data_IF_754555711313
#
_entry.id   IF_754555711313
#
_cell.length_a   1.000
_cell.length_b   1.000
_cell.length_c   1.000
_cell.angle_alpha   90.00
_cell.angle_beta   90.00
_cell.angle_gamma   90.00
#
_symmetry.space_group_name_H-M   'P 1'
#
loop_
_entity.id
_entity.type
_entity.pdbx_description
1 polymer ?
#
# COMPACT_ATOMS: atom_id res chain seq x y z
N UNK A 1 20.85 -56.41 13.65
CA UNK A 1 19.34 -55.70 13.34
C UNK A 1 19.42 -55.46 11.84
N UNK A 2 18.47 -56.03 10.97
CA UNK A 2 18.30 -55.58 9.79
C UNK A 2 17.55 -54.72 9.71
N UNK A 3 17.81 -53.89 8.85
CA UNK A 3 17.22 -52.53 7.91
C UNK A 3 17.00 -53.17 6.40
N UNK A 4 16.67 -53.36 5.99
CA UNK A 4 16.19 -53.52 4.49
C UNK A 4 15.62 -52.40 4.07
N UNK A 5 16.35 -51.93 2.69
CA UNK A 5 16.20 -50.66 1.82
C UNK A 5 15.36 -51.47 0.97
N UNK A 6 14.20 -51.46 0.63
CA UNK A 6 13.72 -51.46 -0.89
C UNK A 6 13.53 -50.15 -1.60
N UNK A 7 13.50 -50.15 -2.85
CA UNK A 7 13.75 -48.60 -3.30
C UNK A 7 12.41 -49.39 -4.15
N UNK A 8 11.19 -48.02 -3.83
CA UNK A 8 10.04 -48.00 -4.57
C UNK A 8 10.04 -47.14 -6.01
N UNK A 9 10.71 -47.51 -7.07
CA UNK A 9 10.50 -47.12 -8.51
C UNK A 9 9.47 -47.46 -9.02
N UNK A 10 8.72 -46.18 -9.17
CA UNK A 10 7.14 -46.24 -9.60
C UNK A 10 7.17 -45.19 -10.77
N UNK A 11 7.63 -45.55 -11.81
CA UNK A 11 7.28 -44.58 -13.12
C UNK A 11 5.83 -44.29 -13.34
N UNK A 12 5.69 -43.39 -13.67
CA UNK A 12 4.34 -42.66 -14.64
C UNK A 12 3.71 -43.35 -15.61
N UNK A 13 2.64 -43.52 -15.09
CA UNK A 13 1.88 -44.25 -16.53
C UNK A 13 1.93 -43.74 -17.85
N UNK A 14 2.02 -44.37 -19.38
CA UNK A 14 1.45 -43.74 -20.44
C UNK A 14 0.45 -42.89 -20.32
N UNK A 15 0.94 -41.86 -20.77
CA UNK A 15 -0.39 -40.68 -21.54
C UNK A 15 -1.84 -41.56 -22.47
N UNK A 16 -2.56 -41.60 -21.98
CA UNK A 16 -3.60 -41.72 -23.20
C UNK A 16 -4.66 -40.63 -23.31
N UNK A 17 -4.41 -40.15 -25.23
CA UNK A 17 -4.30 -39.24 -25.53
C UNK A 17 -6.40 -39.51 -25.57
N UNK A 18 -6.88 -38.77 -24.40
CA UNK A 18 -8.64 -38.65 -25.16
C UNK A 18 -9.06 -37.34 -25.21
N UNK A 19 -9.52 -37.40 -26.58
CA UNK A 19 -10.86 -36.48 -27.12
C UNK A 19 -11.32 -35.53 -26.82
N UNK A 20 -11.09 -34.56 -27.86
CA UNK A 20 -11.56 -33.31 -27.95
C UNK A 20 -13.24 -33.50 -27.99
N UNK A 21 -14.25 -33.31 -26.77
CA UNK A 21 -15.34 -33.31 -26.82
C UNK A 21 -15.67 -31.34 -27.02
N UNK A 22 -15.90 -30.97 -27.71
CA UNK A 22 -16.80 -29.21 -27.56
C UNK A 22 -17.70 -29.28 -26.95
N UNK A 23 -17.44 -28.92 -25.77
CA UNK A 23 -19.03 -27.92 -25.19
C UNK A 23 -18.96 -26.70 -25.59
N UNK A 24 -20.28 -26.68 -26.48
CA UNK A 24 -20.46 -25.14 -26.56
C UNK A 24 -21.33 -24.77 -25.55
N UNK A 25 -20.65 -23.30 -25.12
CA UNK A 25 -20.69 -22.83 -23.67
C UNK A 25 -21.25 -21.47 -23.85
N UNK A 26 -22.54 -20.97 -24.24
CA UNK A 26 -22.80 -19.47 -24.59
C UNK A 26 -22.16 -18.69 -23.48
N UNK A 27 -21.29 -17.74 -23.97
CA UNK A 27 -21.15 -16.77 -23.07
C UNK A 27 -22.11 -15.82 -22.88
N UNK A 28 -22.71 -16.19 -22.06
CA UNK A 28 -23.54 -14.62 -20.84
C UNK A 28 -22.66 -13.88 -20.25
N UNK A 29 -22.23 -13.16 -20.84
CA UNK A 29 -21.11 -11.88 -20.49
C UNK A 29 -21.99 -11.44 -19.52
N UNK A 30 -22.09 -11.46 -18.29
CA UNK A 30 -21.44 -10.74 -17.18
C UNK A 30 -20.34 -10.17 -16.89
N UNK A 31 -20.82 -9.00 -17.09
CA UNK A 31 -20.26 -7.48 -16.99
C UNK A 31 -19.68 -8.03 -15.44
N UNK A 32 -18.37 -7.18 -14.84
CA UNK A 32 -18.39 -7.47 -13.38
C UNK A 32 -19.28 -5.88 -12.89
N UNK A 33 -19.59 -6.02 -11.76
CA UNK A 33 -20.76 -5.34 -11.32
C UNK A 33 -19.93 -3.83 -11.21
N UNK A 34 -20.61 -3.00 -11.68
CA UNK A 34 -20.05 -1.71 -11.72
C UNK A 34 -19.09 -1.25 -10.35
N UNK A 35 -17.71 -0.96 -10.73
CA UNK A 35 -16.96 -0.62 -9.59
C UNK A 35 -17.63 0.88 -8.93
N UNK A 36 -18.08 0.90 -7.40
CA UNK A 36 -18.32 1.74 -6.90
C UNK A 36 -17.93 3.13 -7.82
N UNK A 37 -18.95 4.24 -7.94
CA UNK A 37 -18.15 5.87 -8.40
C UNK A 37 -17.03 6.00 -7.48
N UNK A 38 -15.59 6.05 -8.17
CA UNK A 38 -14.42 6.52 -7.81
C UNK A 38 -15.45 8.10 -7.74
N UNK A 39 -15.62 8.87 -6.84
CA UNK A 39 -16.22 10.13 -6.56
C UNK A 39 -14.30 10.65 -6.78
N UNK A 40 -14.18 11.21 -8.58
CA UNK A 40 -12.81 12.04 -8.35
C UNK A 40 -12.80 13.21 -7.31
N UNK A 41 -13.07 13.59 -5.84
CA UNK A 41 -12.89 13.92 -5.00
C UNK A 41 -11.07 14.53 -5.42
N UNK A 42 -10.69 15.43 -5.69
CA UNK A 42 -9.38 15.81 -5.49
C UNK A 42 -8.96 15.82 -4.31
N UNK A 43 -7.93 15.06 -4.23
CA UNK A 43 -7.66 14.43 -2.55
C UNK A 43 -5.81 16.01 -2.11
N UNK A 44 -6.43 16.36 -1.34
CA UNK A 44 -5.87 17.55 -0.86
C UNK A 44 -5.31 17.22 0.35
N UNK A 45 -4.05 18.73 0.67
CA UNK A 45 -3.51 18.52 2.08
C UNK A 45 -4.29 18.34 2.95
N UNK A 46 -5.44 19.13 3.20
CA UNK A 46 -6.43 19.19 4.31
C UNK A 46 -7.33 18.04 4.60
N UNK A 47 -7.12 17.07 3.89
CA UNK A 47 -7.46 15.34 3.58
C UNK A 47 -6.85 15.01 4.54
N UNK A 48 -6.79 13.96 5.33
CA UNK A 48 -6.80 12.71 6.55
C UNK A 48 -6.33 11.57 5.54
N UNK A 49 -5.19 11.34 5.36
CA UNK A 49 -4.80 10.01 4.93
C UNK A 49 -5.11 8.68 5.08
N UNK A 50 -6.50 8.20 4.07
CA UNK A 50 -7.04 7.33 4.89
C UNK A 50 -6.46 5.92 5.00
N UNK A 51 -6.76 4.92 5.37
CA UNK A 51 -5.90 3.34 5.38
C UNK A 51 -5.92 2.86 4.31
N UNK A 52 -7.21 2.99 3.72
CA UNK A 52 -7.66 2.28 2.16
C UNK A 52 -6.86 3.24 1.08
N UNK A 53 -6.29 4.49 1.28
CA UNK A 53 -5.49 4.89 0.12
C UNK A 53 -4.22 4.17 -1.07
N UNK A 54 -4.51 4.25 -1.72
CA UNK A 54 -3.23 3.32 -3.04
C UNK A 54 -2.65 4.32 -3.10
N UNK A 55 -1.46 3.76 -3.18
CA UNK A 55 0.29 4.42 -3.59
C UNK A 55 0.05 6.13 -4.23
N UNK A 56 -1.09 5.88 -5.30
CA UNK A 56 -1.08 7.24 -5.79
C UNK A 56 -1.83 8.52 -5.11
N UNK A 57 -2.80 7.67 -4.18
CA UNK A 57 -3.84 8.47 -3.57
C UNK A 57 -2.83 9.03 -2.40
N UNK A 58 -1.91 8.25 -1.57
CA UNK A 58 -0.95 9.03 -0.96
C UNK A 58 -0.45 9.48 -1.63
N UNK A 59 0.47 9.68 -2.54
CA UNK A 59 1.32 10.74 -3.38
C UNK A 59 0.75 11.42 -3.66
N UNK A 60 -0.28 11.68 -3.88
CA UNK A 60 -1.07 12.97 -4.56
C UNK A 60 -1.51 13.82 -3.15
N UNK A 61 -1.80 12.98 -2.17
CA UNK A 61 -1.75 14.05 -0.74
C UNK A 61 0.10 14.31 -0.42
N UNK A 62 0.93 13.92 -0.71
CA UNK A 62 2.21 14.18 -0.40
C UNK A 62 2.55 15.55 -1.59
N UNK A 63 1.91 15.32 -2.19
CA UNK A 63 2.30 16.11 -3.88
C UNK A 63 1.36 17.49 -3.02
N UNK A 64 0.53 17.43 -2.95
CA UNK A 64 -0.64 18.69 -2.03
C UNK A 64 0.05 19.39 -0.95
N UNK A 65 0.57 18.67 0.04
CA UNK A 65 1.31 18.82 1.39
C UNK A 65 2.88 19.88 1.22
N UNK A 66 3.50 19.20 -0.03
CA UNK A 66 4.70 19.57 -0.51
C UNK A 66 4.56 21.09 -1.19
N UNK A 67 3.49 20.91 -1.51
CA UNK A 67 3.12 22.33 -2.60
C UNK A 67 2.84 23.50 -1.63
N UNK A 68 1.70 23.50 -0.87
CA UNK A 68 0.93 24.04 0.33
C UNK A 68 1.44 24.48 1.80
N UNK A 69 2.12 23.26 1.97
CA UNK A 69 2.56 23.42 3.62
C UNK A 69 4.17 24.06 3.37
N UNK A 70 4.74 23.03 2.68
CA UNK A 70 6.36 23.22 2.20
C UNK A 70 6.58 24.56 1.44
N UNK A 71 5.29 24.84 0.78
CA UNK A 71 5.85 25.74 -0.35
C UNK A 71 7.27 25.41 -1.90
N UNK A 72 6.77 24.01 -2.00
CA UNK A 72 7.41 23.50 -2.82
C UNK A 72 7.03 23.80 -4.67
N UNK A 73 7.71 24.16 -5.77
CA UNK A 73 7.77 24.16 -6.68
C UNK A 73 6.89 23.16 -6.82
N UNK A 74 5.60 22.67 -7.58
CA UNK A 74 5.02 21.56 -8.43
C UNK A 74 5.91 20.71 -9.17
N UNK A 75 7.03 20.85 -10.21
CA UNK A 75 7.89 19.69 -9.74
C UNK A 75 8.51 19.19 -8.96
N UNK A 76 9.42 19.88 -8.18
CA UNK A 76 9.97 19.32 -6.86
C UNK A 76 9.07 18.60 -6.27
N UNK A 77 7.75 18.94 -5.81
CA UNK A 77 7.02 18.14 -4.79
C UNK A 77 6.47 16.88 -5.66
N UNK A 78 6.41 16.97 -7.08
CA UNK A 78 6.06 15.54 -7.38
C UNK A 78 7.06 14.34 -7.38
N UNK A 79 8.33 15.09 -7.79
CA UNK A 79 9.17 14.77 -7.48
C UNK A 79 9.62 13.81 -6.58
N UNK A 80 9.36 14.38 -5.31
CA UNK A 80 9.53 14.15 -3.84
C UNK A 80 8.12 13.19 -3.36
N UNK A 81 7.07 13.51 -4.04
CA UNK A 81 5.89 12.53 -3.72
C UNK A 81 5.81 11.17 -4.38
N UNK A 82 6.64 11.13 -5.59
CA UNK A 82 6.85 9.45 -6.18
C UNK A 82 8.16 8.68 -5.45
N UNK A 83 8.55 8.99 -4.72
CA UNK A 83 9.87 8.61 -4.28
C UNK A 83 9.17 7.69 -2.53
N UNK A 84 7.62 8.19 -2.30
CA UNK A 84 7.19 7.52 -1.32
C UNK A 84 6.90 6.07 -2.17
N UNK A 85 6.86 4.96 -1.38
CA UNK A 85 6.68 3.34 -1.49
C UNK A 85 5.73 2.96 -0.61
N UNK A 86 4.25 2.71 -1.02
CA UNK A 86 3.37 2.21 -0.30
C UNK A 86 1.54 2.72 -0.31
N UNK A 87 1.10 2.17 0.86
CA UNK A 87 -0.21 2.49 1.00
C UNK A 87 -0.65 3.50 1.91
N UNK A 88 -2.22 3.80 2.07
CA UNK A 88 -2.72 4.50 3.39
C UNK A 88 -1.97 4.43 4.92
N UNK A 89 -1.63 2.75 5.07
CA UNK A 89 -0.81 2.77 6.50
C UNK A 89 0.80 3.33 6.43
N UNK A 90 1.19 3.03 5.25
CA UNK A 90 2.58 3.36 5.43
C UNK A 90 3.03 4.55 5.63
N UNK A 91 2.26 5.66 5.45
CA UNK A 91 2.15 6.87 5.90
C UNK A 91 2.36 7.22 7.00
N UNK A 92 1.57 6.52 7.97
CA UNK A 92 1.71 6.31 9.21
C UNK A 92 3.03 5.91 10.04
N UNK A 93 3.52 4.93 9.62
CA UNK A 93 3.79 4.06 10.25
C UNK A 93 5.81 4.23 10.08
N UNK A 94 5.78 5.05 8.82
CA UNK A 94 6.90 5.26 8.48
C UNK A 94 7.66 6.35 9.59
N UNK A 95 8.75 6.15 9.97
CA UNK A 95 9.40 6.80 11.11
C UNK A 95 10.06 7.92 10.86
N UNK A 96 10.07 8.87 12.10
CA UNK A 96 10.20 10.31 11.86
C UNK A 96 11.71 10.16 10.61
N UNK A 97 12.74 9.43 11.66
CA UNK A 97 13.80 9.63 10.54
C UNK A 97 13.81 9.28 8.96
N UNK A 98 12.93 8.34 8.87
CA UNK A 98 13.02 7.92 7.61
C UNK A 98 12.36 9.00 6.58
N UNK A 99 11.66 10.19 7.42
CA UNK A 99 11.12 11.56 6.52
C UNK A 99 11.89 11.92 6.57
N UNK A 100 12.81 12.28 7.79
CA UNK A 100 13.95 13.51 7.79
C UNK A 100 15.30 13.00 6.64
N UNK A 101 15.29 11.66 6.69
CA UNK A 101 16.07 11.56 5.26
C UNK A 101 15.44 11.85 4.10
N UNK A 102 14.57 11.49 4.10
CA UNK A 102 13.86 12.12 2.55
C UNK A 102 13.34 13.33 1.84
N UNK A 103 13.06 13.63 3.39
CA UNK A 103 12.88 15.56 3.08
C UNK A 103 13.44 16.70 3.62
N UNK A 104 14.87 15.91 4.58
CA UNK A 104 15.68 17.03 5.17
C UNK A 104 15.06 16.93 6.81
N UNK A 105 16.01 17.53 7.45
CA UNK A 105 15.70 17.81 9.13
C UNK A 105 13.82 18.61 9.23
N UNK A 106 14.11 19.78 9.03
CA UNK A 106 12.81 20.44 9.36
C UNK A 106 11.75 20.31 8.61
N UNK A 107 11.62 19.74 7.18
CA UNK A 107 10.48 19.18 6.64
C UNK A 107 10.08 18.01 7.07
N UNK A 108 10.47 16.58 7.50
CA UNK A 108 10.77 15.54 7.45
C UNK A 108 10.41 15.20 9.04
N UNK A 109 10.61 16.45 9.85
CA UNK A 109 10.18 16.49 11.20
C UNK A 109 8.65 16.98 11.27
N UNK A 110 7.98 17.92 10.52
CA UNK A 110 7.10 18.66 10.22
C UNK A 110 6.18 17.77 9.73
N UNK A 111 6.65 17.31 8.59
CA UNK A 111 5.44 16.08 8.12
C UNK A 111 4.78 14.96 8.98
N UNK A 112 6.05 14.48 9.54
CA UNK A 112 5.58 13.68 10.73
C UNK A 112 4.97 13.84 12.06
N UNK A 113 5.33 15.32 12.73
CA UNK A 113 4.23 15.85 13.45
C UNK A 113 2.62 16.08 13.03
N UNK A 114 2.63 16.16 11.61
CA UNK A 114 1.06 16.78 10.70
C UNK A 114 0.38 15.23 11.02
N UNK A 115 0.95 14.53 10.42
CA UNK A 115 0.97 12.86 10.68
C UNK A 115 0.34 12.23 11.93
N UNK A 116 1.26 12.40 13.07
CA UNK A 116 0.82 12.40 14.63
C UNK A 116 -0.86 12.76 15.47
N UNK A 117 -0.68 14.11 14.47
CA UNK A 117 -1.91 14.81 14.91
C UNK A 117 -2.91 14.02 14.24
N UNK A 118 -2.83 13.93 12.72
CA UNK A 118 -4.27 13.22 12.04
C UNK A 118 -4.33 11.75 12.71
N UNK A 119 -3.44 10.77 12.82
CA UNK A 119 -3.32 9.20 13.26
C UNK A 119 -5.03 8.52 13.82
N UNK A 120 -4.97 8.98 14.61
CA UNK A 120 -6.77 9.18 15.59
C UNK A 120 -7.89 9.70 14.76
N UNK A 121 -7.90 10.02 13.56
CA UNK A 121 -9.12 10.67 12.98
C UNK A 121 -9.91 9.65 12.00
N UNK A 122 -11.00 9.55 11.93
CA UNK A 122 -11.88 8.63 11.29
C UNK A 122 -11.04 8.39 9.90
N UNK A 123 -10.73 6.57 10.18
CA UNK A 123 -10.09 6.16 8.50
C UNK A 123 -8.70 6.77 8.73
N UNK A 124 -7.73 7.50 9.08
CA UNK A 124 -6.57 7.62 9.45
C UNK A 124 -5.53 5.79 9.58
N UNK A 125 -6.77 4.64 10.28
CA UNK A 125 -5.89 4.15 10.90
C UNK A 125 -6.55 2.79 11.09
N UNK A 126 -7.10 1.30 10.81
CA UNK A 126 -7.66 0.82 10.87
C UNK A 126 -8.21 0.31 12.77
N UNK A 127 -9.11 -0.07 13.16
CA UNK A 127 -9.38 0.30 14.76
C UNK A 127 -8.83 -0.73 15.25
N UNK A 128 -8.20 -2.47 14.54
CA UNK A 128 -7.59 -3.27 14.94
C UNK A 128 -6.16 -3.17 15.10
N UNK A 129 -5.56 -1.95 14.74
CA UNK A 129 -3.85 -1.96 14.63
C UNK A 129 -3.43 -0.55 15.71
N UNK A 130 -3.50 -0.78 16.82
CA UNK A 130 -2.33 0.19 17.14
C UNK A 130 -1.11 0.04 17.12
N UNK A 131 -0.31 0.95 16.58
CA UNK A 131 0.69 1.68 16.42
C UNK A 131 1.18 2.10 17.50
N UNK A 132 2.36 1.32 18.62
CA UNK A 132 2.54 1.83 19.75
C UNK A 132 4.11 2.70 19.08
N UNK A 133 3.48 4.16 19.55
CA UNK A 133 4.45 5.02 18.99
C UNK A 133 5.75 5.09 20.35
N UNK A 134 5.67 4.36 21.43
CA UNK A 134 6.77 4.64 22.47
C UNK A 134 8.01 3.94 21.65
N UNK A 135 8.54 4.58 20.97
CA UNK A 135 9.99 4.60 21.10
C UNK A 135 10.44 5.63 21.25
N UNK A 136 10.79 5.64 22.68
CA UNK A 136 11.16 7.40 23.49
C UNK A 136 11.81 6.44 24.69
N UNK A 137 12.93 6.96 24.67
CA UNK A 137 14.48 7.41 25.40
C UNK A 137 14.73 5.58 26.40
N UNK A 138 16.08 5.77 25.54
CA UNK A 138 17.26 5.17 26.55
C UNK A 138 17.75 5.99 25.60
N UNK A 139 19.05 7.32 26.58
CA UNK A 139 19.56 7.41 27.59
C UNK A 139 20.80 7.96 27.36
#
# INVERSE_FOLDING_TARGET
MNCEYTPLSTSPPPYQEDKKEKADISEETASPPPAPPQRNFAITHTDVPQWRWSTNQCRKWLESVYTEIFNLPGEEALFLAIKFEGSGPMIYITSREEWVELLGYQRGRSLYALLVTVKNEPGAMPSSITVDSDFRREG
#
